data_IF_237074929452
#
_entry.id   IF_237074929452
#
_cell.length_a   1.000
_cell.length_b   1.000
_cell.length_c   1.000
_cell.angle_alpha   90.00
_cell.angle_beta   90.00
_cell.angle_gamma   90.00
#
_symmetry.space_group_name_H-M   'P 1'
#
loop_
_entity.id
_entity.type
_entity.pdbx_description
1 polymer ?
#
# COMPACT_ATOMS: atom_id res chain seq x y z
N UNK A 1 10.68 7.56 -6.22
CA UNK A 1 11.91 7.53 -6.09
C UNK A 1 11.92 8.84 -5.31
N UNK A 2 11.67 10.11 -5.71
CA UNK A 2 12.50 11.47 -5.08
C UNK A 2 11.85 11.56 -3.87
N UNK A 3 10.49 11.11 -3.41
CA UNK A 3 9.70 11.66 -2.30
C UNK A 3 10.10 10.59 -1.37
N UNK A 4 10.89 9.15 -1.03
CA UNK A 4 11.50 8.53 -0.22
C UNK A 4 12.88 9.01 -0.08
N UNK A 5 13.82 9.35 -1.02
CA UNK A 5 14.62 9.90 -1.11
C UNK A 5 14.95 10.93 0.21
N UNK A 6 14.08 11.94 -0.28
CA UNK A 6 13.81 13.58 0.51
C UNK A 6 13.58 12.87 2.46
N UNK A 7 12.56 12.17 1.95
CA UNK A 7 11.98 11.24 4.09
C UNK A 7 13.33 10.52 4.34
N UNK A 8 14.01 10.18 3.83
CA UNK A 8 15.29 9.34 3.67
C UNK A 8 16.24 10.17 5.36
N UNK A 9 16.36 9.36 6.32
CA UNK A 9 16.96 9.88 7.50
C UNK A 9 16.28 10.36 8.55
N UNK A 10 14.61 11.59 7.97
CA UNK A 10 14.17 12.45 8.90
C UNK A 10 12.72 11.22 9.06
N UNK A 11 12.31 10.81 8.80
CA UNK A 11 10.86 10.08 8.55
C UNK A 11 11.42 8.56 8.38
N UNK A 12 12.34 7.98 6.95
CA UNK A 12 12.49 6.63 6.84
C UNK A 12 13.48 6.24 7.49
N UNK A 13 14.40 5.13 6.91
CA UNK A 13 15.58 4.21 7.14
C UNK A 13 15.38 3.41 5.97
N UNK A 14 16.84 3.43 5.48
CA UNK A 14 17.45 2.38 4.76
C UNK A 14 16.93 2.80 3.20
N UNK A 15 17.14 3.93 2.66
CA UNK A 15 16.69 4.54 1.21
C UNK A 15 17.98 5.39 1.39
N UNK A 16 19.04 5.31 1.45
CA UNK A 16 20.52 6.61 1.35
C UNK A 16 20.99 6.55 0.43
N UNK A 17 20.37 5.99 -1.06
CA UNK A 17 21.14 5.68 -2.26
C UNK A 17 20.42 6.04 -3.33
N UNK A 18 21.43 6.45 -4.16
CA UNK A 18 20.17 5.86 -5.99
C UNK A 18 20.38 4.85 -6.59
N UNK A 19 20.90 3.44 -5.96
CA UNK A 19 21.02 2.29 -6.35
C UNK A 19 20.87 1.52 -5.08
N UNK A 20 19.70 1.98 -4.35
CA UNK A 20 19.09 0.62 -3.44
C UNK A 20 18.65 0.04 -4.38
N UNK A 21 18.85 -1.30 -3.64
CA UNK A 21 18.67 -2.75 -4.28
C UNK A 21 16.78 -3.08 -3.91
N UNK A 22 16.29 -3.68 -4.64
CA UNK A 22 14.97 -3.74 -4.69
C UNK A 22 14.71 -4.49 -3.65
N UNK A 23 15.50 -5.24 -2.92
CA UNK A 23 14.74 -6.33 -1.31
C UNK A 23 14.90 -5.62 -0.09
N UNK A 24 15.83 -4.35 -0.13
CA UNK A 24 16.36 -3.90 1.02
C UNK A 24 15.09 -3.17 1.45
N UNK A 25 14.80 -3.48 2.94
CA UNK A 25 13.61 -3.02 3.83
C UNK A 25 14.20 -1.67 4.09
N UNK A 26 12.49 -1.24 3.95
CA UNK A 26 12.41 0.91 4.12
C UNK A 26 12.11 0.98 5.40
N UNK A 27 12.86 0.91 6.43
CA UNK A 27 12.21 1.51 8.08
C UNK A 27 11.51 2.43 8.31
N UNK A 28 10.90 2.67 9.44
CA UNK A 28 10.22 3.95 9.71
C UNK A 28 11.11 4.21 11.10
N UNK A 29 11.70 5.68 11.15
CA UNK A 29 12.54 6.18 11.97
C UNK A 29 11.51 6.12 13.43
N UNK A 30 11.66 6.12 14.06
CA UNK A 30 10.97 5.96 15.76
C UNK A 30 11.30 7.23 15.99
N UNK A 31 10.46 7.87 16.70
CA UNK A 31 10.28 9.06 17.34
C UNK A 31 10.07 10.56 15.99
N UNK A 32 9.43 10.17 15.45
CA UNK A 32 8.69 11.47 14.70
C UNK A 32 7.13 11.35 14.28
N UNK A 33 6.75 10.64 14.87
CA UNK A 33 5.36 10.62 15.50
C UNK A 33 4.60 12.03 16.40
N UNK A 34 5.34 12.74 16.84
CA UNK A 34 5.02 13.95 17.77
C UNK A 34 4.84 14.87 16.39
N UNK A 35 6.09 14.77 15.59
CA UNK A 35 5.72 15.98 14.54
C UNK A 35 4.40 15.91 13.64
N UNK A 36 4.54 14.21 13.15
CA UNK A 36 2.84 13.84 12.63
C UNK A 36 1.75 14.62 12.89
N UNK A 37 2.04 14.41 13.97
CA UNK A 37 0.63 14.31 14.84
C UNK A 37 0.02 16.20 14.93
N UNK A 38 1.53 16.42 15.47
CA UNK A 38 1.63 18.30 15.78
C UNK A 38 1.10 18.62 14.33
N UNK A 39 1.61 18.57 12.75
CA UNK A 39 1.48 18.76 11.41
C UNK A 39 -0.17 17.95 11.01
N UNK A 40 -0.85 17.19 11.62
CA UNK A 40 -2.18 17.08 11.08
C UNK A 40 -3.28 17.38 11.64
N UNK A 41 -2.92 18.03 13.29
CA UNK A 41 -3.59 18.54 14.66
C UNK A 41 -3.76 20.18 14.15
N UNK A 42 -3.08 20.71 12.70
CA UNK A 42 -3.24 22.13 12.73
C UNK A 42 -4.51 22.29 11.93
N UNK A 43 -5.60 22.79 11.93
CA UNK A 43 -6.97 23.37 11.05
C UNK A 43 -6.45 23.11 9.80
N UNK A 44 -5.61 23.98 9.10
CA UNK A 44 -5.44 23.79 7.81
C UNK A 44 -5.01 22.54 6.96
N UNK A 45 -4.43 21.69 7.86
CA UNK A 45 -4.32 20.23 7.18
C UNK A 45 -5.11 19.06 7.79
N UNK A 46 -6.62 19.71 8.07
CA UNK A 46 -7.90 18.79 8.19
C UNK A 46 -7.97 17.54 6.95
N UNK A 47 -8.10 18.87 6.08
CA UNK A 47 -7.84 17.50 4.53
C UNK A 47 -6.86 16.36 4.69
N UNK A 48 -5.49 16.63 5.11
CA UNK A 48 -4.44 15.71 5.20
C UNK A 48 -4.74 14.99 6.33
N UNK A 49 -5.47 14.92 7.29
CA UNK A 49 -6.13 14.12 8.57
C UNK A 49 -6.97 13.27 8.27
N UNK A 50 -8.07 13.69 7.16
CA UNK A 50 -8.82 12.57 6.81
C UNK A 50 -8.61 11.74 6.06
N UNK A 51 -7.39 12.12 4.72
CA UNK A 51 -7.05 11.36 4.01
C UNK A 51 -6.38 10.00 4.56
N UNK A 52 -5.19 10.36 5.35
CA UNK A 52 -4.44 9.33 6.65
C UNK A 52 -5.56 8.60 7.14
N UNK A 53 -6.74 9.41 8.00
CA UNK A 53 -7.93 8.49 8.94
C UNK A 53 -8.20 7.30 7.71
N UNK A 54 -9.04 7.82 6.51
CA UNK A 54 -9.22 6.64 5.47
C UNK A 54 -8.57 6.02 4.84
N UNK A 55 -7.43 6.51 4.86
CA UNK A 55 -6.31 5.53 4.59
C UNK A 55 -6.07 4.60 6.00
N UNK A 56 -5.91 4.61 6.65
CA UNK A 56 -5.76 3.87 7.77
C UNK A 56 -6.77 2.81 7.86
N UNK A 57 -7.89 3.39 7.91
CA UNK A 57 -9.44 2.85 7.67
C UNK A 57 -9.05 1.20 6.56
N UNK A 58 -8.78 2.14 5.56
CA UNK A 58 -8.62 1.05 4.36
C UNK A 58 -8.12 -0.28 4.49
N UNK A 59 -6.44 0.19 4.81
CA UNK A 59 -5.55 -0.91 5.00
C UNK A 59 -5.93 -1.60 6.60
N UNK A 60 -6.63 -1.70 7.14
CA UNK A 60 -7.15 -1.94 8.55
C UNK A 60 -6.89 -3.96 7.98
N UNK A 61 -6.39 -4.45 8.61
CA UNK A 61 -6.29 -6.08 8.32
C UNK A 61 -4.73 -6.32 7.27
N UNK A 62 -4.34 -5.56 6.61
CA UNK A 62 -3.50 -5.40 6.02
C UNK A 62 -2.31 -4.93 6.14
N UNK A 63 -1.58 -4.71 7.77
CA UNK A 63 0.02 -4.40 7.38
C UNK A 63 0.86 -5.46 7.52
N UNK A 64 0.96 -6.58 6.78
CA UNK A 64 2.06 -7.67 6.73
C UNK A 64 2.28 -6.89 5.34
N UNK A 65 4.05 -7.41 5.22
CA UNK A 65 4.30 -6.82 3.79
C UNK A 65 3.39 -7.91 2.61
N UNK A 66 2.91 -8.96 3.20
CA UNK A 66 2.50 -10.02 2.47
C UNK A 66 0.93 -9.33 1.80
N UNK A 67 0.51 -9.21 2.81
CA UNK A 67 -0.92 -8.43 2.51
C UNK A 67 -0.77 -7.09 2.05
N UNK A 68 -0.07 -6.07 2.02
CA UNK A 68 0.08 -4.93 1.33
C UNK A 68 0.45 -4.88 0.42
N UNK A 69 1.47 -6.10 -0.32
CA UNK A 69 1.74 -6.49 -1.52
C UNK A 69 0.75 -7.33 -2.55
N UNK A 70 -0.23 -8.12 -1.70
CA UNK A 70 -1.35 -8.49 -2.80
C UNK A 70 -2.09 -7.36 -2.71
N UNK A 71 -2.80 -6.47 -1.96
CA UNK A 71 -3.21 -5.46 -2.10
C UNK A 71 -3.50 -4.38 -3.07
N UNK A 72 -2.52 -4.34 -3.09
CA UNK A 72 -1.23 -3.15 -4.32
C UNK A 72 -1.20 -3.52 -5.23
N UNK A 73 -1.34 -4.87 -5.55
CA UNK A 73 -0.67 -6.43 -6.45
C UNK A 73 -2.21 -6.20 -7.40
N UNK A 74 -3.45 -6.28 -6.86
CA UNK A 74 -4.81 -6.59 -7.08
C UNK A 74 -5.49 -5.29 -7.34
N UNK A 75 -5.09 -3.88 -6.86
CA UNK A 75 -5.53 -2.54 -7.12
C UNK A 75 -5.28 -2.26 -8.75
N UNK A 76 -3.53 -2.33 -8.69
CA UNK A 76 -3.06 -2.38 -9.86
C UNK A 76 -3.77 -2.76 -11.10
N UNK A 77 -4.20 -3.97 -11.02
CA UNK A 77 -4.70 -5.11 -12.14
C UNK A 77 -5.86 -4.13 -12.16
N UNK A 78 -7.06 -4.69 -11.37
CA UNK A 78 -8.37 -3.69 -11.44
C UNK A 78 -8.38 -2.29 -12.26
N UNK A 79 -7.07 -1.33 -11.24
CA UNK A 79 -7.68 0.17 -12.17
C UNK A 79 -6.71 0.08 -13.65
N UNK A 80 -6.07 -0.72 -13.92
CA UNK A 80 -5.30 -0.94 -15.44
C UNK A 80 -5.59 -1.55 -16.32
N UNK A 81 -6.95 -2.71 -15.83
CA UNK A 81 -7.36 -3.46 -16.65
C UNK A 81 -8.66 -3.09 -16.68
N UNK A 82 -9.44 -2.33 -16.01
CA UNK A 82 -11.02 -1.73 -15.57
C UNK A 82 -11.53 -3.49 -15.57
N UNK A 83 -11.06 -4.14 -14.13
CA UNK A 83 -11.48 -5.49 -13.92
C UNK A 83 -11.96 -5.47 -12.88
N UNK A 84 -13.35 -6.05 -11.92
CA UNK A 84 -13.64 -6.58 -10.81
C UNK A 84 -14.23 -7.64 -10.73
N UNK A 85 -13.74 -8.67 -11.26
CA UNK A 85 -14.14 -10.12 -11.44
C UNK A 85 -13.17 -10.33 -10.64
N UNK A 86 -13.08 -11.56 -9.20
CA UNK A 86 -12.33 -11.69 -8.54
C UNK A 86 -11.36 -12.89 -9.74
N UNK A 87 -12.36 -13.85 -10.07
CA UNK A 87 -11.34 -14.85 -10.78
C UNK A 87 -10.36 -14.27 -11.69
N UNK A 88 -11.13 -12.84 -12.47
CA UNK A 88 -10.27 -12.20 -13.46
C UNK A 88 -9.02 -11.87 -13.08
N UNK A 89 -9.17 -11.16 -12.11
CA UNK A 89 -8.19 -10.58 -11.31
C UNK A 89 -7.08 -11.76 -10.89
N UNK A 90 -7.72 -12.97 -10.39
CA UNK A 90 -6.59 -13.74 -9.86
C UNK A 90 -5.60 -14.47 -11.38
N UNK A 91 -6.30 -14.81 -12.19
CA UNK A 91 -5.58 -15.22 -13.52
C UNK A 91 -4.67 -13.65 -13.76
N UNK A 92 -5.22 -12.87 -13.93
CA UNK A 92 -3.62 -11.81 -14.23
C UNK A 92 -2.93 -11.58 -12.94
N UNK A 93 -3.09 -11.56 -12.22
CA UNK A 93 -2.15 -12.09 -10.69
C UNK A 93 -1.22 -13.07 -11.21
N UNK A 94 -1.47 -14.12 -11.40
CA UNK A 94 -0.86 -15.85 -11.88
C UNK A 94 -0.11 -15.66 -13.05
N UNK A 95 -0.38 -14.69 -13.83
CA UNK A 95 -0.32 -14.68 -14.92
C UNK A 95 0.92 -13.57 -15.01
N UNK A 96 1.06 -12.52 -14.25
CA UNK A 96 2.18 -11.36 -14.29
C UNK A 96 3.60 -11.83 -13.81
N UNK A 97 3.67 -13.01 -12.77
CA UNK A 97 5.05 -13.60 -12.33
C UNK A 97 4.93 -14.84 -12.15
N UNK A 98 6.07 -15.91 -11.70
CA UNK A 98 5.77 -16.79 -11.04
C UNK A 98 5.71 -16.95 -9.64
N UNK A 99 6.09 -15.80 -9.69
CA UNK A 99 6.54 -15.28 -7.72
C UNK A 99 5.34 -14.95 -7.35
N UNK A 100 4.10 -14.12 -7.80
CA UNK A 100 3.22 -13.60 -7.34
C UNK A 100 2.52 -15.20 -7.75
N UNK A 101 2.16 -15.47 -9.02
CA UNK A 101 1.71 -17.14 -8.82
C UNK A 101 1.94 -17.91 -7.32
N UNK A 102 3.12 -17.99 -7.18
CA UNK A 102 3.64 -18.82 -6.00
C UNK A 102 3.27 -17.95 -4.63
N UNK A 103 3.03 -17.16 -4.70
CA UNK A 103 3.00 -16.12 -3.15
C UNK A 103 1.42 -16.40 -3.34
N UNK A 104 0.49 -15.82 -3.78
CA UNK A 104 -0.86 -15.87 -3.78
C UNK A 104 -1.37 -17.11 -4.44
N UNK A 105 -0.90 -18.02 -4.34
CA UNK A 105 -1.52 -19.47 -4.55
C UNK A 105 -3.16 -19.26 -3.82
N UNK A 106 -3.47 -18.50 -3.29
CA UNK A 106 -4.93 -19.49 -2.24
C UNK A 106 -5.75 -17.99 -2.87
N UNK A 107 -6.53 -18.29 -4.01
CA UNK A 107 -7.67 -17.58 -4.36
C UNK A 107 -8.51 -16.88 -3.47
N UNK A 108 -8.88 -17.18 -2.17
CA UNK A 108 -9.46 -16.68 -1.29
C UNK A 108 -8.89 -15.00 -1.04
N UNK A 109 -7.80 -15.28 -0.57
CA UNK A 109 -6.74 -14.40 -0.28
C UNK A 109 -7.22 -12.84 -1.15
N UNK A 110 -6.89 -13.40 -3.08
CA UNK A 110 -7.67 -12.43 -3.71
C UNK A 110 -8.64 -12.07 -3.85
N UNK A 111 -9.92 -12.68 -3.58
CA UNK A 111 -11.22 -12.35 -3.36
C UNK A 111 -11.46 -11.12 -2.45
N UNK A 112 -10.85 -11.66 -1.13
CA UNK A 112 -11.28 -10.92 0.03
C UNK A 112 -10.65 -9.06 -0.70
N UNK A 113 -9.35 -9.23 -1.47
CA UNK A 113 -8.31 -8.21 -1.55
C UNK A 113 -8.89 -7.52 -2.75
N UNK A 114 -10.10 -8.25 -3.44
CA UNK A 114 -11.10 -7.13 -4.30
C UNK A 114 -12.29 -6.82 -3.86
N UNK A 115 -12.90 -7.61 -2.64
CA UNK A 115 -13.88 -7.44 -1.85
C UNK A 115 -13.50 -5.59 -1.26
N UNK A 116 -12.48 -6.20 -0.64
CA UNK A 116 -11.85 -4.83 0.19
C UNK A 116 -11.66 -3.23 -0.61
N UNK A 117 -11.20 -3.34 -1.71
CA UNK A 117 -10.80 -2.31 -2.66
C UNK A 117 -12.12 -1.80 -3.37
N UNK A 118 -13.46 -3.12 -4.35
CA UNK A 118 -14.74 -2.33 -4.41
C UNK A 118 -15.39 -2.00 -3.35
N UNK A 119 -15.50 -2.12 -2.04
CA UNK A 119 -16.09 -1.74 -0.93
C UNK A 119 -15.59 -0.64 -0.40
N UNK A 120 -14.12 -0.45 -0.30
CA UNK A 120 -13.71 0.82 0.94
C UNK A 120 -12.44 2.14 -0.16
N UNK A 121 -12.36 1.34 -1.44
CA UNK A 121 -11.51 2.83 -2.35
C UNK A 121 -12.17 3.67 -2.54
N UNK A 122 -13.51 3.77 -2.28
CA UNK A 122 -14.48 5.17 -2.27
C UNK A 122 -13.88 6.21 -1.10
N UNK A 123 -13.57 5.72 -0.25
CA UNK A 123 -12.85 6.56 0.64
C UNK A 123 -11.65 7.05 0.69
N UNK A 124 -10.94 6.59 0.13
CA UNK A 124 -9.23 6.81 -0.53
C UNK A 124 -9.25 7.92 -0.97
N UNK A 125 -9.84 7.94 -2.15
CA UNK A 125 -9.71 8.42 -3.45
C UNK A 125 -10.38 9.68 -3.36
#
# INVERSE_FOLDING_TARGET
KHVLYYLNGSYITGYSSKDKKPFEEIGIKLNTEIDVIQFLSLPENNEYLDIVNNTKYFLEGYYSNFALELLSSVDFIMTSKKISDPEVVAKELYNWSERKKTLFNNDKFVIYAVKNISTNLRNVH
#
